data_IF_026446052155
#
_entry.id   IF_026446052155
#
_cell.length_a   1.000
_cell.length_b   1.000
_cell.length_c   1.000
_cell.angle_alpha   90.00
_cell.angle_beta   90.00
_cell.angle_gamma   90.00
#
_symmetry.space_group_name_H-M   'P 1'
#
loop_
_entity.id
_entity.type
_entity.pdbx_description
1 polymer ?
#
# COMPACT_ATOMS: atom_id res chain seq x y z
N UNK A 1 -1.31 20.02 -0.35
CA UNK A 1 -0.67 19.44 -0.62
C UNK A 1 -1.18 17.99 -1.21
N UNK A 2 -0.55 17.26 -2.05
CA UNK A 2 -0.94 15.99 -2.96
C UNK A 2 -0.53 15.13 -2.23
N UNK A 3 -0.79 13.65 -2.02
CA UNK A 3 -0.29 12.58 -1.13
C UNK A 3 -0.28 11.24 -2.90
N UNK A 4 0.75 11.46 -2.91
CA UNK A 4 1.48 10.34 -4.08
C UNK A 4 1.86 9.46 -3.81
N UNK A 5 1.78 8.48 -4.27
CA UNK A 5 2.06 7.07 -4.20
C UNK A 5 3.32 6.63 -4.26
N UNK A 6 4.08 6.09 -3.87
CA UNK A 6 5.32 5.79 -4.02
C UNK A 6 5.87 4.99 -4.90
N UNK A 7 5.07 4.23 -5.09
CA UNK A 7 4.77 2.88 -6.34
C UNK A 7 4.31 3.46 -7.90
N UNK A 8 3.63 4.71 -7.60
CA UNK A 8 3.28 4.75 -9.40
C UNK A 8 3.17 6.56 -9.55
N UNK A 9 2.81 7.13 -10.22
CA UNK A 9 2.55 8.68 -10.55
C UNK A 9 1.21 8.72 -10.28
N UNK A 10 0.33 7.63 -9.09
CA UNK A 10 -1.13 8.11 -8.57
C UNK A 10 -0.97 9.59 -7.40
N UNK A 11 -1.71 10.18 -7.83
CA UNK A 11 -1.73 11.49 -7.04
C UNK A 11 -2.97 11.52 -5.87
N UNK A 12 -3.26 11.52 -4.59
CA UNK A 12 -4.44 11.47 -4.00
C UNK A 12 -4.37 12.99 -3.04
N UNK A 13 -6.04 13.09 -2.78
CA UNK A 13 -6.02 14.44 -1.68
C UNK A 13 -5.96 14.47 -0.50
N UNK A 14 -5.88 12.80 -0.12
CA UNK A 14 -5.64 12.42 1.18
C UNK A 14 -4.79 11.18 1.46
N UNK A 15 -4.42 11.05 2.42
CA UNK A 15 -3.17 9.94 3.19
C UNK A 15 -3.94 8.88 2.93
N UNK A 16 -5.54 8.40 3.66
CA UNK A 16 -6.63 7.81 2.97
C UNK A 16 -6.60 6.95 1.42
N UNK A 17 -6.85 7.91 1.18
CA UNK A 17 -6.73 7.84 -0.59
C UNK A 17 -5.68 6.98 -1.04
N UNK A 18 -4.51 7.42 -1.07
CA UNK A 18 -3.05 6.74 -1.16
C UNK A 18 -2.80 5.44 -0.13
N UNK A 19 -3.32 5.26 1.02
CA UNK A 19 -3.03 3.97 1.79
C UNK A 19 -4.03 2.91 1.08
N UNK A 20 -4.96 3.24 0.88
CA UNK A 20 -6.38 1.98 0.54
C UNK A 20 -5.78 1.86 -1.38
N UNK A 21 -5.13 2.88 -2.31
CA UNK A 21 -4.57 2.54 -3.30
C UNK A 21 -3.13 1.46 -3.34
N UNK A 22 -2.32 2.05 -2.39
CA UNK A 22 -0.96 0.77 -2.22
C UNK A 22 -1.89 -0.67 -1.77
N UNK A 23 -2.70 -0.64 -1.43
CA UNK A 23 -2.74 -2.40 -0.34
C UNK A 23 -3.99 -2.75 -1.64
N UNK A 24 -4.48 -2.11 -2.62
CA UNK A 24 -5.26 -2.46 -3.38
C UNK A 24 -4.84 -3.15 -4.41
N UNK A 25 -3.60 -2.01 -5.10
CA UNK A 25 -3.30 -1.66 -6.80
C UNK A 25 -1.26 -2.09 -7.00
N UNK A 26 -0.81 -2.24 -5.53
CA UNK A 26 0.08 -2.39 -5.42
C UNK A 26 0.53 -3.98 -4.72
N UNK A 27 -0.37 -3.99 -3.90
CA UNK A 27 0.20 -5.93 -2.99
C UNK A 27 1.10 -5.66 -2.32
N UNK A 28 1.36 -4.21 -1.91
CA UNK A 28 1.95 -3.23 -1.05
C UNK A 28 1.89 -2.85 0.75
N UNK A 29 2.67 -3.20 1.82
CA UNK A 29 2.22 -2.69 2.78
C UNK A 29 2.93 -2.01 3.20
N UNK A 30 1.62 -0.79 3.82
CA UNK A 30 1.57 0.69 3.99
C UNK A 30 2.76 1.15 4.95
N UNK A 31 2.61 -0.17 6.15
CA UNK A 31 3.57 0.39 7.14
C UNK A 31 5.29 -0.25 7.25
N UNK A 32 5.85 -0.91 6.27
CA UNK A 32 6.98 -1.59 5.84
C UNK A 32 7.37 -1.24 4.44
N UNK A 33 6.51 -0.98 3.57
CA UNK A 33 6.29 -0.79 2.12
C UNK A 33 7.11 -1.72 1.72
N UNK A 34 6.92 -3.17 2.19
CA UNK A 34 7.20 -4.49 1.50
C UNK A 34 6.26 -4.65 0.18
N UNK A 35 6.72 -4.95 -1.11
CA UNK A 35 5.91 -6.02 -1.95
C UNK A 35 5.82 -7.24 -2.14
N UNK A 36 4.17 -7.72 -2.49
CA UNK A 36 4.14 -9.26 -2.32
C UNK A 36 3.37 -9.24 -3.35
N UNK A 37 3.27 -10.38 -3.79
CA UNK A 37 3.02 -10.98 -5.56
C UNK A 37 1.23 -11.32 -5.48
N UNK A 38 1.08 -11.11 -3.96
CA UNK A 38 -0.49 -11.60 -3.95
C UNK A 38 -1.34 -10.84 -2.74
N UNK A 39 -2.26 -10.66 -2.41
CA UNK A 39 -3.06 -10.29 -1.45
C UNK A 39 -3.09 -11.30 -0.67
N UNK A 40 -3.64 -12.54 -0.27
CA UNK A 40 -3.07 -13.01 0.66
C UNK A 40 -1.65 -12.88 1.75
N UNK A 41 -0.49 -13.04 0.82
CA UNK A 41 0.35 -13.31 1.03
C UNK A 41 1.02 -11.65 2.04
N UNK A 42 0.21 -10.00 1.17
CA UNK A 42 0.27 -9.08 2.07
C UNK A 42 -0.62 -9.22 3.45
N UNK A 43 -2.08 -10.10 3.52
CA UNK A 43 -2.60 -10.28 4.48
C UNK A 43 -1.95 -10.65 5.69
N UNK A 44 -1.20 -12.14 5.31
CA UNK A 44 -0.49 -12.70 5.76
C UNK A 44 0.42 -11.80 7.00
N UNK A 45 1.78 -11.19 5.79
CA UNK A 45 2.35 -9.98 6.80
C UNK A 45 1.77 -9.19 7.37
N UNK A 46 0.74 -8.51 6.98
CA UNK A 46 0.19 -7.51 8.00
C UNK A 46 -0.12 -8.12 9.10
N UNK A 47 -0.33 -9.59 9.66
CA UNK A 47 -0.92 -10.17 10.99
C UNK A 47 0.25 -10.75 11.33
N UNK A 48 1.56 -11.15 10.84
CA UNK A 48 2.71 -11.68 11.48
C UNK A 48 3.61 -11.20 11.81
N UNK A 49 3.89 -9.54 11.21
CA UNK A 49 4.57 -8.40 10.83
C UNK A 49 3.92 -7.15 11.86
N UNK A 50 2.92 -6.34 11.40
CA UNK A 50 2.55 -5.58 12.59
C UNK A 50 1.37 -5.46 13.09
#
# INVERSE_FOLDING_TARGET
MAYACSTCDAEFRSAAGVTQHVALHHNTCAECNEAFDDLDGLRDHIHESH
#
